data_IF_424090870397
#
_entry.id   IF_424090870397
#
_cell.length_a   1.000
_cell.length_b   1.000
_cell.length_c   1.000
_cell.angle_alpha   90.00
_cell.angle_beta   90.00
_cell.angle_gamma   90.00
#
_symmetry.space_group_name_H-M   'P 1'
#
loop_
_entity.id
_entity.type
_entity.pdbx_description
1 polymer ?
#
# COMPACT_ATOMS: atom_id res chain seq x y z
N UNK A 1 -0.44 -52.14 7.54
CA UNK A 1 -0.23 -50.37 8.23
C UNK A 1 -0.74 -48.90 7.84
N UNK A 2 -1.71 -48.71 8.88
CA UNK A 2 -2.66 -47.95 8.59
C UNK A 2 -2.55 -46.76 7.90
N UNK A 3 -2.74 -46.26 7.30
CA UNK A 3 -3.15 -44.66 7.03
C UNK A 3 -4.54 -44.28 7.66
N UNK A 4 -3.80 -43.50 9.13
CA UNK A 4 -5.14 -42.92 9.76
C UNK A 4 -4.81 -41.26 9.37
N UNK A 5 -5.74 -41.19 8.33
CA UNK A 5 -6.29 -39.71 7.91
C UNK A 5 -6.50 -39.26 9.11
N UNK A 6 -5.89 -38.15 9.81
CA UNK A 6 -6.66 -37.69 10.81
C UNK A 6 -7.63 -36.15 10.25
N UNK A 7 -8.58 -36.93 9.77
CA UNK A 7 -9.62 -35.73 9.31
C UNK A 7 -9.77 -34.37 10.39
N UNK A 8 -8.86 -33.66 10.95
CA UNK A 8 -9.17 -32.50 11.32
C UNK A 8 -10.44 -31.90 10.35
N UNK A 9 -11.79 -31.86 11.18
CA UNK A 9 -13.02 -32.11 10.35
C UNK A 9 -13.68 -30.78 9.96
N UNK A 10 -12.86 -29.70 9.03
CA UNK A 10 -13.03 -28.41 8.17
C UNK A 10 -12.56 -28.44 7.16
N UNK A 11 -11.56 -29.06 6.87
CA UNK A 11 -10.77 -28.61 5.96
C UNK A 11 -10.56 -29.19 4.27
N UNK A 12 -10.87 -28.77 3.33
CA UNK A 12 -11.03 -29.60 2.00
C UNK A 12 -10.00 -29.29 0.85
N UNK A 13 -8.77 -29.65 0.78
CA UNK A 13 -8.03 -29.09 -0.31
C UNK A 13 -8.53 -29.10 -1.72
N UNK A 14 -8.75 -27.89 -1.99
CA UNK A 14 -8.78 -27.91 -3.92
C UNK A 14 -8.31 -27.41 -4.60
N UNK A 15 -7.60 -28.20 -5.64
CA UNK A 15 -6.66 -27.34 -6.57
C UNK A 15 -6.88 -25.84 -7.18
N UNK A 16 -6.82 -24.94 -7.31
CA UNK A 16 -6.91 -23.52 -7.59
C UNK A 16 -7.50 -23.43 -8.69
N UNK A 17 -6.73 -24.45 -9.59
CA UNK A 17 -7.17 -24.63 -11.04
C UNK A 17 -8.70 -25.40 -11.16
N UNK A 18 -8.67 -26.07 -10.06
CA UNK A 18 -10.37 -26.91 -10.23
C UNK A 18 -11.67 -26.34 -10.19
N UNK A 19 -11.36 -24.88 -9.18
CA UNK A 19 -12.35 -23.82 -8.44
C UNK A 19 -12.16 -22.37 -9.88
N UNK A 20 -11.20 -22.63 -10.52
CA UNK A 20 -11.35 -21.80 -11.76
C UNK A 20 -12.35 -22.10 -12.83
N UNK A 21 -12.34 -23.46 -13.19
CA UNK A 21 -12.62 -24.46 -14.16
C UNK A 21 -14.00 -24.08 -13.53
N UNK A 22 -14.49 -24.78 -12.60
CA UNK A 22 -15.82 -25.05 -11.87
C UNK A 22 -16.98 -23.64 -11.78
N UNK A 23 -15.88 -22.35 -11.31
CA UNK A 23 -16.58 -21.23 -11.71
C UNK A 23 -16.68 -20.42 -13.22
N UNK A 24 -15.79 -20.75 -13.91
CA UNK A 24 -16.06 -20.64 -15.51
C UNK A 24 -17.65 -21.35 -16.11
N UNK A 25 -17.52 -22.40 -15.64
CA UNK A 25 -18.33 -23.31 -15.57
C UNK A 25 -20.08 -22.59 -15.22
N UNK A 26 -19.60 -22.22 -14.17
CA UNK A 26 -21.34 -21.76 -13.52
C UNK A 26 -21.09 -20.30 -13.92
N UNK A 27 -20.68 -19.99 -14.23
CA UNK A 27 -20.35 -18.45 -15.30
C UNK A 27 -21.73 -18.68 -16.27
N UNK A 28 -21.95 -19.37 -16.77
CA UNK A 28 -21.98 -19.95 -17.98
C UNK A 28 -23.80 -20.06 -17.66
N UNK A 29 -23.98 -21.06 -17.12
CA UNK A 29 -25.65 -21.13 -16.56
C UNK A 29 -26.54 -20.66 -15.69
N UNK A 30 -25.18 -20.19 -14.29
CA UNK A 30 -25.68 -19.99 -12.84
C UNK A 30 -24.73 -18.95 -12.41
N UNK A 31 -25.08 -17.33 -12.93
CA UNK A 31 -23.52 -16.25 -12.63
C UNK A 31 -23.81 -16.12 -11.51
N UNK A 32 -24.81 -16.46 -10.27
CA UNK A 32 -24.88 -16.50 -9.00
C UNK A 32 -24.22 -17.36 -8.12
N UNK A 33 -24.16 -18.42 -8.51
CA UNK A 33 -23.28 -19.71 -7.86
C UNK A 33 -21.73 -19.53 -8.51
N UNK A 34 -21.35 -18.82 -9.55
CA UNK A 34 -20.13 -19.03 -9.90
C UNK A 34 -19.67 -17.58 -8.70
N UNK A 35 -20.44 -16.49 -8.88
CA UNK A 35 -20.11 -15.54 -7.76
C UNK A 35 -19.55 -16.08 -6.54
N UNK A 36 -20.68 -17.04 -5.67
CA UNK A 36 -20.07 -17.64 -4.32
C UNK A 36 -19.35 -18.65 -4.69
N UNK A 37 -18.81 -19.34 -5.52
CA UNK A 37 -18.06 -20.00 -6.07
C UNK A 37 -16.32 -19.15 -6.12
N UNK A 38 -16.61 -17.76 -6.80
CA UNK A 38 -15.39 -17.03 -6.37
C UNK A 38 -15.09 -16.54 -5.41
N UNK A 39 -15.93 -16.55 -4.07
CA UNK A 39 -15.59 -16.03 -3.12
C UNK A 39 -14.82 -17.13 -2.11
N UNK A 40 -14.77 -18.42 -2.28
CA UNK A 40 -13.88 -19.25 -1.61
C UNK A 40 -12.71 -19.19 -1.91
N UNK A 41 -11.99 -18.01 -2.92
CA UNK A 41 -10.43 -18.01 -3.40
C UNK A 41 -10.32 -16.68 -2.82
N UNK A 42 -11.21 -16.08 -1.87
CA UNK A 42 -10.88 -14.53 -1.54
C UNK A 42 -9.88 -14.95 0.01
N UNK A 43 -8.56 -13.93 -0.01
CA UNK A 43 -8.11 -13.98 1.16
C UNK A 43 -8.62 -13.09 2.06
N UNK A 44 -7.66 -13.28 3.36
CA UNK A 44 -7.83 -12.24 4.33
C UNK A 44 -7.14 -11.26 3.92
N UNK A 45 -7.19 -10.21 4.14
CA UNK A 45 -6.31 -8.85 3.53
C UNK A 45 -5.05 -8.59 4.33
N UNK A 46 -4.72 -8.91 5.81
CA UNK A 46 -4.22 -9.63 7.00
C UNK A 46 -2.43 -10.38 6.00
N UNK A 47 -3.42 -11.11 5.02
CA UNK A 47 -2.70 -12.20 4.55
C UNK A 47 -1.98 -11.45 3.57
N UNK A 48 -2.71 -10.52 3.00
CA UNK A 48 -1.82 -9.84 1.59
C UNK A 48 -0.87 -9.02 2.19
N UNK A 49 -0.25 -8.76 3.32
CA UNK A 49 0.38 -7.65 3.79
C UNK A 49 0.99 -8.05 4.98
N UNK A 50 1.10 -9.33 4.79
CA UNK A 50 1.85 -10.25 6.40
C UNK A 50 3.31 -9.91 6.24
N UNK A 51 3.74 -9.74 4.73
CA UNK A 51 5.39 -9.71 4.91
C UNK A 51 5.99 -8.39 5.22
N UNK A 52 5.17 -7.44 5.42
CA UNK A 52 5.13 -6.05 5.51
C UNK A 52 6.38 -5.98 6.54
N UNK A 53 5.74 -6.19 7.56
CA UNK A 53 6.54 -5.94 9.18
C UNK A 53 8.18 -6.23 8.98
N UNK A 54 8.29 -7.53 8.51
CA UNK A 54 9.50 -8.20 8.55
C UNK A 54 10.63 -7.53 7.25
N UNK A 55 9.41 -7.11 5.96
CA UNK A 55 9.90 -6.45 5.12
C UNK A 55 10.89 -5.21 5.68
N UNK A 56 10.13 -4.48 6.11
CA UNK A 56 10.42 -3.04 6.86
C UNK A 56 11.42 -2.65 7.77
N UNK A 57 11.81 -3.88 8.79
CA UNK A 57 12.38 -4.12 9.53
C UNK A 57 13.81 -4.53 8.89
N UNK A 58 13.96 -5.40 8.27
CA UNK A 58 15.10 -6.10 7.70
C UNK A 58 15.97 -4.67 6.29
N UNK A 59 15.22 -3.47 6.06
CA UNK A 59 15.26 -2.33 5.60
C UNK A 59 15.68 -1.60 6.30
N UNK A 60 15.34 -1.27 7.20
CA UNK A 60 15.78 -0.38 8.32
C UNK A 60 16.76 -0.87 8.98
N UNK A 61 17.07 -1.58 9.23
CA UNK A 61 18.82 -2.04 9.40
C UNK A 61 19.31 -2.28 8.53
N UNK A 62 19.38 -2.85 6.97
CA UNK A 62 20.28 -2.65 5.95
C UNK A 62 20.70 -0.55 6.06
N UNK A 63 19.47 0.19 6.48
CA UNK A 63 19.71 1.45 6.15
C UNK A 63 20.22 2.21 7.89
N UNK A 64 20.67 1.63 8.72
CA UNK A 64 21.23 1.84 9.97
C UNK A 64 20.73 2.71 10.42
N UNK A 65 19.27 2.44 10.02
CA UNK A 65 17.99 3.08 11.08
C UNK A 65 16.78 2.13 12.36
N UNK A 66 16.41 2.28 13.04
CA UNK A 66 15.62 1.96 14.23
C UNK A 66 14.39 2.07 13.60
N UNK A 67 13.33 1.13 14.08
CA UNK A 67 12.01 1.35 14.24
C UNK A 67 11.96 0.06 15.27
N UNK A 68 10.77 0.44 15.64
CA UNK A 68 9.80 -0.22 16.48
C UNK A 68 9.51 -1.17 16.11
N UNK A 69 9.04 -2.87 16.02
CA UNK A 69 8.33 -4.00 15.67
C UNK A 69 7.16 -3.46 15.47
N UNK A 70 6.17 -3.39 14.12
CA UNK A 70 4.85 -3.81 14.07
C UNK A 70 4.17 -4.96 13.71
N UNK A 71 2.43 -4.59 13.83
CA UNK A 71 1.67 -6.04 13.26
C UNK A 71 0.83 -5.67 12.53
N UNK A 72 0.33 -5.66 11.79
CA UNK A 72 -0.89 -5.47 10.83
C UNK A 72 -1.90 -5.51 12.10
N UNK A 73 -2.34 -4.35 12.17
CA UNK A 73 -3.58 -4.35 13.00
C UNK A 73 -5.19 -4.28 12.25
N UNK A 74 -6.05 -5.24 12.31
CA UNK A 74 -7.25 -5.38 11.25
C UNK A 74 -8.23 -5.96 12.60
N UNK A 75 -9.21 -5.18 12.97
CA UNK A 75 -10.23 -5.85 13.89
C UNK A 75 -11.36 -6.49 13.81
N UNK A 76 -11.37 -6.70 12.35
CA UNK A 76 -12.41 -7.35 12.09
C UNK A 76 -11.58 -8.19 10.00
N UNK A 77 -12.46 -9.57 10.36
CA UNK A 77 -11.92 -10.42 9.38
C UNK A 77 -12.11 -9.52 7.65
N UNK A 78 -11.18 -9.58 7.03
CA UNK A 78 -11.84 -8.72 5.34
C UNK A 78 -11.41 -9.34 4.80
N UNK A 79 -12.37 -9.83 3.76
CA UNK A 79 -11.69 -10.87 2.85
C UNK A 79 -12.14 -9.68 1.28
N UNK A 80 -10.71 -10.27 0.40
CA UNK A 80 -10.58 -9.57 -0.87
C UNK A 80 -10.72 -10.82 -1.85
N UNK A 81 -10.70 -10.67 -2.84
CA UNK A 81 -10.23 -11.35 -4.16
C UNK A 81 -8.93 -11.14 -4.47
N UNK A 82 -7.91 -11.67 -4.25
CA UNK A 82 -6.40 -11.88 -4.38
C UNK A 82 -5.80 -11.77 -5.79
N UNK A 83 -6.63 -11.65 -7.03
CA UNK A 83 -6.38 -11.39 -8.23
C UNK A 83 -6.45 -10.34 -8.21
N UNK A 84 -7.65 -9.49 -7.80
CA UNK A 84 -8.13 -8.26 -8.31
C UNK A 84 -7.18 -7.22 -7.60
N UNK A 85 -6.73 -7.47 -6.10
CA UNK A 85 -6.07 -6.56 -5.13
C UNK A 85 -4.14 -6.68 -5.47
N UNK A 86 -3.84 -8.16 -5.86
CA UNK A 86 -2.36 -8.60 -6.08
C UNK A 86 -1.46 -7.09 -6.70
N UNK A 87 -1.84 -6.68 -7.10
CA UNK A 87 -0.91 -5.39 -7.92
C UNK A 87 -0.42 -4.56 -7.32
N UNK A 88 -1.60 -3.80 -6.36
CA UNK A 88 -1.77 -2.68 -5.60
C UNK A 88 -1.02 -3.08 -4.40
N UNK A 89 -1.25 -4.50 -3.73
CA UNK A 89 -0.41 -5.03 -1.98
C UNK A 89 0.88 -5.06 -2.88
N UNK A 90 1.53 -5.53 -3.76
CA UNK A 90 2.44 -5.69 -4.17
C UNK A 90 3.33 -3.83 -4.41
N UNK A 91 2.53 -3.01 -4.94
CA UNK A 91 2.97 -1.70 -4.95
C UNK A 91 2.46 -0.77 -3.60
N UNK A 92 2.21 -1.72 -2.46
CA UNK A 92 2.34 -1.36 -0.92
C UNK A 92 3.99 -0.92 -0.38
N UNK A 93 4.71 -1.76 -1.01
CA UNK A 93 6.47 -2.13 -0.52
C UNK A 93 6.81 -0.45 -0.83
N UNK A 94 6.34 0.18 -1.81
CA UNK A 94 6.63 1.85 -1.95
C UNK A 94 6.83 2.79 -1.48
N UNK A 95 5.45 2.29 -0.21
CA UNK A 95 5.11 3.19 0.77
C UNK A 95 5.86 3.08 2.03
N UNK A 96 6.06 1.69 2.21
CA UNK A 96 7.07 1.05 3.54
C UNK A 96 8.44 1.65 3.37
N UNK A 97 9.13 1.53 2.14
CA UNK A 97 10.18 2.16 1.97
C UNK A 97 10.47 3.28 2.08
N UNK A 98 9.42 4.07 1.61
CA UNK A 98 9.65 5.59 1.48
C UNK A 98 9.24 6.27 3.37
N UNK A 99 9.07 5.58 3.47
CA UNK A 99 8.73 5.83 5.30
C UNK A 99 10.02 5.22 5.79
N UNK A 100 10.55 4.20 5.37
CA UNK A 100 12.04 4.12 6.24
C UNK A 100 13.06 4.64 5.51
N UNK A 101 13.11 4.91 4.01
CA UNK A 101 14.46 5.80 3.46
C UNK A 101 14.58 6.79 3.74
N UNK A 102 13.17 7.69 3.73
CA UNK A 102 13.05 9.10 3.61
C UNK A 102 12.50 9.92 5.13
N UNK A 103 11.55 8.73 5.29
CA UNK A 103 10.45 9.06 6.66
C UNK A 103 11.15 9.15 8.01
N UNK A 104 11.57 7.88 8.46
CA UNK A 104 12.25 7.70 9.73
C UNK A 104 13.57 8.40 9.71
N UNK A 105 13.88 9.26 10.91
CA UNK A 105 15.32 9.81 10.76
C UNK A 105 16.31 8.61 11.87
N UNK A 106 17.90 9.00 11.29
CA UNK A 106 18.87 8.30 12.01
C UNK A 106 18.87 8.41 13.51
N UNK A 107 19.34 7.93 14.48
CA UNK A 107 19.06 7.85 16.15
C UNK A 107 19.37 9.50 17.04
N UNK A 108 20.40 9.94 15.84
CA UNK A 108 20.96 11.05 16.57
C UNK A 108 20.52 12.23 15.77
N UNK A 109 19.24 12.30 14.41
CA UNK A 109 18.32 13.18 13.97
C UNK A 109 17.11 13.18 15.04
N UNK A 110 16.84 11.94 15.14
CA UNK A 110 15.55 11.32 16.38
C UNK A 110 15.62 11.99 18.13
N UNK A 111 17.26 11.80 18.12
CA UNK A 111 17.68 12.53 19.99
C UNK A 111 17.88 13.89 19.73
N UNK A 112 18.00 14.57 18.47
CA UNK A 112 17.75 15.92 18.47
C UNK A 112 16.85 16.71 18.72
N UNK A 113 16.11 16.05 17.94
CA UNK A 113 14.50 16.08 17.71
C UNK A 113 13.63 16.16 18.91
N UNK A 114 14.47 15.32 20.20
CA UNK A 114 13.46 14.81 21.16
C UNK A 114 12.53 13.87 20.84
N UNK A 115 12.94 13.27 20.09
CA UNK A 115 11.85 12.08 19.78
C UNK A 115 12.44 10.39 20.51
N UNK A 116 11.22 9.61 20.43
CA UNK A 116 12.15 8.45 20.71
C UNK A 116 13.14 7.45 19.61
N UNK A 117 14.20 7.02 20.09
CA UNK A 117 15.31 6.20 18.95
C UNK A 117 14.64 5.48 17.72
N UNK A 118 13.59 4.55 18.40
CA UNK A 118 13.19 4.14 17.27
C UNK A 118 12.08 4.74 16.62
N UNK A 119 11.86 4.59 15.21
CA UNK A 119 10.70 5.21 14.59
C UNK A 119 9.25 4.05 14.66
N UNK A 120 8.06 4.62 14.77
CA UNK A 120 7.06 4.06 14.56
C UNK A 120 6.69 3.87 13.49
N UNK A 121 6.51 2.94 12.85
CA UNK A 121 5.36 2.65 11.69
C UNK A 121 3.64 1.96 12.20
N UNK A 122 3.15 2.51 11.82
CA UNK A 122 1.50 1.48 12.24
C UNK A 122 0.99 1.66 10.75
N UNK A 123 0.08 -0.18 10.44
CA UNK A 123 -0.70 -0.22 9.50
C UNK A 123 -2.06 -0.99 9.75
N UNK A 124 -2.70 -0.36 9.68
CA UNK A 124 -4.02 -0.67 10.14
C UNK A 124 -5.57 -0.52 9.13
N UNK A 125 -5.91 -1.80 8.83
CA UNK A 125 -6.92 -1.73 8.20
C UNK A 125 -8.50 -2.20 8.79
N UNK A 126 -9.22 -1.41 7.87
CA UNK A 126 -10.75 -0.96 9.24
C UNK A 126 -12.03 -1.47 8.12
N UNK A 127 -12.54 -2.06 8.54
CA UNK A 127 -13.95 -2.26 7.71
C UNK A 127 -14.83 -0.96 7.58
N UNK A 128 -15.32 -1.05 6.07
CA UNK A 128 -16.20 0.25 6.38
C UNK A 128 -17.63 -0.46 5.69
N UNK A 129 -18.30 0.19 5.61
CA UNK A 129 -19.82 -0.10 5.43
C UNK A 129 -19.90 -1.21 4.00
N UNK A 130 -19.48 -0.11 2.96
CA UNK A 130 -19.45 -0.68 1.77
C UNK A 130 -17.84 -0.75 1.51
N UNK A 131 -16.81 -2.16 2.05
CA UNK A 131 -15.82 -2.04 1.53
C UNK A 131 -14.76 -1.98 2.58
N UNK A 132 -13.46 -1.56 2.58
CA UNK A 132 -12.47 -1.54 3.83
C UNK A 132 -11.20 -0.46 2.91
N UNK A 133 -10.77 -0.25 4.06
CA UNK A 133 -9.20 1.52 4.21
C UNK A 133 -8.21 0.51 4.87
N UNK A 134 -6.80 1.05 4.30
CA UNK A 134 -5.45 0.86 4.76
C UNK A 134 -5.50 2.15 5.01
N UNK A 135 -4.91 2.16 6.11
CA UNK A 135 -4.32 3.10 6.68
C UNK A 135 -2.74 2.83 7.40
N UNK A 136 -2.00 3.90 6.98
CA UNK A 136 0.04 3.54 6.82
C UNK A 136 0.39 4.76 7.19
N UNK A 137 0.83 4.80 8.46
CA UNK A 137 1.89 5.84 9.33
C UNK A 137 3.21 5.77 9.90
N UNK A 138 3.77 6.84 9.63
CA UNK A 138 5.09 6.95 10.35
C UNK A 138 5.05 8.28 11.42
N UNK A 139 6.38 8.29 12.17
CA UNK A 139 6.32 9.41 13.34
C UNK A 139 7.87 9.60 12.57
N UNK A 140 7.47 9.69 11.01
CA UNK A 140 9.19 10.74 10.57
C UNK A 140 9.26 11.77 10.44
N UNK A 141 10.22 12.53 9.70
CA UNK A 141 10.13 13.72 9.89
C UNK A 141 9.17 14.53 8.77
N UNK A 142 8.32 13.56 8.14
CA UNK A 142 7.30 14.16 7.22
C UNK A 142 7.66 14.12 5.83
N UNK A 143 7.14 14.75 4.87
CA UNK A 143 7.57 15.80 3.75
C UNK A 143 7.53 16.76 3.84
N UNK A 144 9.16 17.71 3.26
CA UNK A 144 9.40 18.87 3.14
C UNK A 144 8.77 19.07 1.87
N UNK A 145 7.64 20.00 1.66
CA UNK A 145 6.91 20.40 0.36
C UNK A 145 7.63 21.16 -0.37
N UNK A 146 8.36 22.40 0.46
CA UNK A 146 9.14 23.07 -0.36
C UNK A 146 10.25 22.51 -1.48
N UNK A 147 11.30 21.61 -0.52
CA UNK A 147 12.06 20.59 -1.13
C UNK A 147 11.51 19.70 -2.38
N UNK A 148 10.03 19.34 -2.01
CA UNK A 148 9.55 18.28 -2.97
C UNK A 148 9.15 19.77 -4.37
N UNK A 149 8.53 20.73 -3.91
CA UNK A 149 8.33 21.85 -5.46
C UNK A 149 9.87 22.10 -6.04
N UNK A 150 11.00 22.29 -5.50
CA UNK A 150 12.34 22.97 -5.73
C UNK A 150 12.50 20.92 -6.85
N UNK A 151 12.42 20.20 -6.01
CA UNK A 151 12.46 18.87 -7.16
C UNK A 151 11.91 18.83 -8.53
N UNK A 152 10.44 19.00 -8.52
CA UNK A 152 9.51 19.39 -9.34
C UNK A 152 10.19 20.52 -10.10
N UNK A 153 10.34 21.68 -10.01
CA UNK A 153 11.10 22.43 -10.83
C UNK A 153 12.40 22.29 -11.71
N UNK A 154 13.04 21.47 -10.93
CA UNK A 154 14.65 21.10 -11.29
C UNK A 154 14.24 20.13 -12.60
N UNK A 155 13.48 19.13 -12.09
CA UNK A 155 13.60 18.11 -13.47
C UNK A 155 12.57 18.62 -14.50
N UNK A 156 12.13 20.15 -14.00
CA UNK A 156 10.80 19.97 -15.22
C UNK A 156 9.76 20.08 -15.30
N UNK A 157 9.26 19.43 -14.35
CA UNK A 157 7.93 19.18 -14.16
C UNK A 157 6.62 19.94 -14.03
N UNK A 158 7.31 20.68 -13.06
CA UNK A 158 6.14 22.10 -13.06
C UNK A 158 7.48 23.03 -13.34
N UNK A 159 6.56 24.24 -13.56
CA UNK A 159 7.10 25.53 -13.81
C UNK A 159 7.50 26.62 -12.36
N UNK A 160 8.51 27.29 -12.13
CA UNK A 160 8.63 28.02 -10.85
C UNK A 160 7.43 28.82 -10.78
N UNK A 161 6.46 29.64 -11.58
CA UNK A 161 5.54 29.93 -11.13
C UNK A 161 4.41 29.16 -10.71
N UNK A 162 4.07 28.03 -11.38
CA UNK A 162 3.17 27.05 -10.53
C UNK A 162 3.57 26.70 -9.24
N UNK A 163 4.81 26.22 -9.14
CA UNK A 163 5.28 26.49 -8.13
C UNK A 163 5.11 27.14 -6.87
N UNK A 164 5.47 28.42 -7.14
CA UNK A 164 4.91 29.24 -5.92
C UNK A 164 3.65 29.66 -5.77
N UNK A 165 2.52 29.27 -6.65
CA UNK A 165 0.91 29.58 -6.34
C UNK A 165 0.43 28.57 -6.11
N UNK A 166 1.17 27.36 -5.78
CA UNK A 166 0.36 25.67 -5.66
C UNK A 166 0.30 25.61 -4.11
N UNK A 167 -1.02 25.00 -4.03
CA UNK A 167 -1.57 25.02 -2.85
C UNK A 167 -0.75 23.79 -2.05
N UNK A 168 -0.66 23.77 -0.54
CA UNK A 168 -0.48 22.66 0.35
C UNK A 168 -1.11 21.15 -0.49
N UNK A 169 -1.86 21.34 -0.56
CA UNK A 169 -2.57 20.06 -0.60
C UNK A 169 -2.57 19.72 -1.93
N UNK A 170 -2.33 20.52 -3.15
CA UNK A 170 -1.57 20.45 -4.96
C UNK A 170 -0.43 19.57 -4.63
N UNK A 171 0.56 20.22 -3.44
CA UNK A 171 1.61 20.12 -3.63
C UNK A 171 1.98 18.79 -3.40
N UNK A 172 1.48 18.45 -2.21
CA UNK A 172 1.45 16.98 -1.76
C UNK A 172 1.57 15.88 -3.00
N UNK A 173 0.47 15.93 -3.99
CA UNK A 173 0.57 15.30 -5.04
C UNK A 173 1.20 15.30 -5.94
N UNK A 174 2.12 15.68 -6.02
CA UNK A 174 3.49 16.18 -6.76
C UNK A 174 4.68 14.60 -6.42
N UNK A 175 4.32 14.00 -5.06
CA UNK A 175 4.46 12.79 -4.91
C UNK A 175 4.31 11.63 -5.44
N UNK A 176 3.49 11.58 -5.97
CA UNK A 176 2.70 10.98 -7.08
C UNK A 176 3.83 10.84 -8.51
N UNK A 177 3.75 12.15 -8.64
CA UNK A 177 4.83 12.26 -10.53
C UNK A 177 6.02 11.29 -10.71
N UNK A 178 5.91 10.65 -11.90
CA UNK A 178 6.90 10.08 -12.23
C UNK A 178 8.17 10.96 -12.48
N UNK A 179 9.56 10.45 -12.01
CA UNK A 179 10.68 10.64 -11.90
C UNK A 179 10.76 11.41 -10.20
N UNK A 180 9.95 11.88 -9.65
CA UNK A 180 10.20 12.83 -8.35
C UNK A 180 10.72 11.96 -6.92
N UNK A 181 10.23 10.71 -7.18
CA UNK A 181 11.14 9.82 -6.04
C UNK A 181 12.15 9.32 -6.22
N UNK A 182 13.27 9.84 -5.36
CA UNK A 182 14.88 10.07 -4.91
C UNK A 182 15.76 8.48 -4.99
N UNK A 183 15.22 7.69 -5.42
CA UNK A 183 16.29 6.52 -5.46
C UNK A 183 17.10 7.14 -6.60
N UNK A 184 18.51 7.41 -5.69
CA UNK A 184 20.06 8.07 -6.32
C UNK A 184 20.59 6.29 -7.04
N UNK A 185 20.03 5.14 -6.60
CA UNK A 185 20.58 3.88 -7.15
C UNK A 185 19.88 3.04 -7.82
N UNK A 186 20.62 2.97 -8.99
CA UNK A 186 20.11 2.07 -9.79
C UNK A 186 20.79 0.36 -9.43
N UNK A 187 20.04 -0.05 -8.87
CA UNK A 187 20.65 -1.20 -8.21
C UNK A 187 19.09 -2.01 -8.28
N UNK A 188 18.73 -2.15 -9.39
CA UNK A 188 18.27 -3.64 -10.06
C UNK A 188 17.05 -4.10 -9.17
N UNK A 189 15.83 -3.11 -9.23
CA UNK A 189 14.29 -3.94 -9.43
C UNK A 189 13.72 -2.64 -9.35
N UNK A 190 13.57 -1.27 -9.16
CA UNK A 190 12.88 -0.31 -9.19
C UNK A 190 13.10 0.55 -10.50
N UNK A 191 14.04 0.45 -11.50
CA UNK A 191 14.95 1.06 -12.29
C UNK A 191 14.57 2.15 -13.17
N UNK A 192 13.24 2.69 -12.98
CA UNK A 192 12.42 3.73 -13.49
C UNK A 192 11.73 4.57 -12.68
N UNK A 193 12.03 5.03 -11.17
CA UNK A 193 11.01 6.37 -10.50
C UNK A 193 9.91 6.41 -10.43
N UNK A 194 9.08 4.90 -10.72
CA UNK A 194 7.68 4.78 -10.64
C UNK A 194 6.54 4.63 -9.46
N UNK A 195 7.87 4.52 -8.10
CA UNK A 195 7.36 4.21 -6.84
C UNK A 195 5.68 4.25 -6.59
N UNK A 196 5.50 5.37 -6.14
CA UNK A 196 3.77 6.03 -5.33
C UNK A 196 3.58 6.18 -6.80
N UNK A 197 3.83 6.45 -7.90
CA UNK A 197 2.68 6.57 -9.51
C UNK A 197 1.82 5.37 -9.40
N UNK A 198 2.79 4.03 -9.60
CA UNK A 198 1.90 3.06 -9.68
C UNK A 198 1.27 2.98 -8.89
N UNK A 199 1.68 3.10 -7.22
CA UNK A 199 0.27 2.63 -6.04
C UNK A 199 -0.93 3.74 -6.46
N UNK A 200 -0.72 4.60 -7.09
CA UNK A 200 -2.07 5.53 -7.22
C UNK A 200 -2.84 5.05 -8.79
N UNK A 201 -1.97 4.57 -9.70
CA UNK A 201 -2.72 3.80 -10.67
C UNK A 201 -3.50 2.63 -9.85
N UNK A 202 -2.89 2.19 -9.61
CA UNK A 202 -3.87 0.63 -8.95
C UNK A 202 -4.76 0.98 -8.13
N UNK A 203 -4.42 1.68 -7.08
CA UNK A 203 -5.59 2.35 -6.55
C UNK A 203 -7.02 2.68 -7.11
N UNK A 204 -6.40 3.74 -8.04
CA UNK A 204 -7.72 4.24 -9.27
C UNK A 204 -8.47 3.25 -10.09
N UNK A 205 -7.42 2.24 -10.53
CA UNK A 205 -7.73 1.44 -11.69
C UNK A 205 -8.52 0.20 -10.63
N UNK A 206 -8.63 -0.26 -9.40
CA UNK A 206 -9.40 -0.55 -8.33
C UNK A 206 -11.03 0.34 -7.72
N UNK A 207 -11.23 1.40 -8.31
CA UNK A 207 -12.08 2.40 -8.19
C UNK A 207 -11.84 2.78 -6.49
N UNK A 208 -10.53 2.45 -6.33
CA UNK A 208 -10.31 3.26 -4.50
C UNK A 208 -10.05 4.90 -4.77
N UNK A 209 -10.09 5.12 -3.59
CA UNK A 209 -8.82 6.87 -3.47
C UNK A 209 -7.44 6.60 -2.82
N UNK A 210 -6.75 7.47 -2.94
CA UNK A 210 -5.81 7.53 -1.83
C UNK A 210 -5.54 9.02 -1.63
N UNK A 211 -5.01 8.84 0.06
CA UNK A 211 -5.10 10.46 0.35
C UNK A 211 -3.70 10.30 1.08
N UNK A 212 -2.81 11.39 1.13
CA UNK A 212 -1.73 11.76 1.87
C UNK A 212 -1.67 12.90 2.80
N UNK A 213 -1.39 12.94 4.12
CA UNK A 213 -1.07 13.43 4.62
C UNK A 213 -0.19 13.62 5.72
N UNK A 214 0.52 14.90 6.32
CA UNK A 214 2.32 14.91 6.70
C UNK A 214 2.32 16.07 7.25
N UNK A 215 2.90 15.83 8.66
CA UNK A 215 3.25 17.30 8.99
C UNK A 215 4.80 17.32 9.66
N UNK A 216 5.24 18.23 9.35
CA UNK A 216 6.66 18.03 9.40
C UNK A 216 7.37 18.01 11.18
N UNK A 217 7.96 16.98 11.08
CA UNK A 217 8.44 16.27 12.38
C UNK A 217 7.54 15.29 12.88
N UNK A 218 6.62 15.24 12.37
CA UNK A 218 4.78 14.35 12.69
C UNK A 218 5.29 13.16 11.82
N UNK A 219 5.80 13.35 10.82
CA UNK A 219 5.23 12.08 9.90
C UNK A 219 4.54 12.25 8.56
N UNK A 220 4.12 11.09 7.85
CA UNK A 220 3.20 11.12 7.11
C UNK A 220 2.02 9.67 6.99
N UNK A 221 1.23 10.39 6.86
CA UNK A 221 0.18 9.19 6.99
C UNK A 221 -0.81 9.09 5.41
N UNK A 222 -0.61 7.70 5.37
CA UNK A 222 -1.03 7.57 3.43
C UNK A 222 -2.70 6.38 3.68
N UNK A 223 -3.87 7.34 3.00
CA UNK A 223 -4.90 6.31 3.28
C UNK A 223 -5.60 6.01 1.97
N UNK A 224 -5.57 4.67 2.09
CA UNK A 224 -6.45 4.01 1.07
C UNK A 224 -7.66 3.31 1.22
N UNK A 225 -8.60 3.36 0.48
CA UNK A 225 -10.09 3.35 0.41
C UNK A 225 -10.71 2.74 -0.74
N UNK A 226 -11.11 1.61 -0.46
CA UNK A 226 -11.85 0.88 -1.61
C UNK A 226 -13.43 0.16 -1.42
N UNK A 227 -13.69 0.63 -2.18
CA UNK A 227 -15.48 0.14 -2.23
C UNK A 227 -16.05 -0.84 -2.79
N UNK A 228 -17.07 -1.40 -2.39
CA UNK A 228 -17.62 -2.87 -2.84
C UNK A 228 -18.53 -2.45 -4.47
N UNK A 229 -18.71 -1.09 -4.19
CA UNK A 229 -19.01 -0.95 -5.50
C UNK A 229 -18.18 -0.41 -6.83
N UNK A 230 -18.34 -1.21 -8.17
CA UNK A 230 -17.36 -0.78 -9.12
C UNK A 230 -17.75 0.92 -9.50
N UNK A 231 -16.95 1.83 -9.02
CA UNK A 231 -17.22 3.06 -9.25
C UNK A 231 -17.21 3.56 -10.80
N UNK A 232 -18.27 3.63 -11.24
CA UNK A 232 -18.90 4.17 -12.61
C UNK A 232 -18.07 4.95 -12.79
N UNK A 233 -17.16 4.39 -13.41
CA UNK A 233 -15.85 5.17 -14.16
C UNK A 233 -16.56 6.01 -15.29
N UNK A 234 -16.67 7.76 -15.20
CA UNK A 234 -17.12 8.36 -16.20
C UNK A 234 -15.98 8.68 -16.97
N UNK A 235 -16.31 7.40 -17.89
CA UNK A 235 -16.44 7.90 -19.17
C UNK A 235 -17.25 8.41 -20.24
N UNK A 236 -17.16 9.52 -19.85
CA UNK A 236 -17.46 10.77 -21.11
C UNK A 236 -16.68 10.62 -21.86
N UNK A 237 -17.26 10.09 -23.10
CA UNK A 237 -17.22 10.24 -24.66
C UNK A 237 -16.72 11.48 -24.98
#
# INVERSE_FOLDING_TARGET
>A
IGNSWIFEDDFVMVKAKDLKRLESEAHKVAPAVAAEIRKICYMDVVQMLVLYPEYTQRLAERLEKQIAPFDIECPEEIKVDPERYQAFFRSLVHVFRNMVDHGIESQEERSAASKDLSGTIRCLVSKLENGFKITITDDGRGIDIDKLKERAVQQGLITPEKALKMPFSQSLELVFLNGLTTARHPNGISGRGFGLAVLKEETERLGGTIEISTKPGEGTCFVFQFTDEPSQSKFNI
#
